data_IF_961221703996
#
_entry.id   IF_961221703996
#
_cell.length_a   1.000
_cell.length_b   1.000
_cell.length_c   1.000
_cell.angle_alpha   90.00
_cell.angle_beta   90.00
_cell.angle_gamma   90.00
#
_symmetry.space_group_name_H-M   'P 1'
#
loop_
_entity.id
_entity.type
_entity.pdbx_description
1 polymer ?
#
# COMPACT_ATOMS: atom_id res chain seq x y z
N UNK A 1 18.39 -16.36 15.04
CA UNK A 1 17.29 -17.10 14.86
C UNK A 1 17.35 -16.78 13.78
N UNK A 2 16.73 -17.13 13.85
CA UNK A 2 16.68 -17.14 12.84
C UNK A 2 15.43 -16.84 12.19
N UNK A 3 15.64 -15.59 11.36
CA UNK A 3 14.75 -14.83 11.73
C UNK A 3 14.07 -15.20 10.18
N UNK A 4 14.12 -16.25 9.93
CA UNK A 4 13.97 -17.03 8.99
C UNK A 4 12.00 -18.02 9.06
N UNK A 5 11.86 -17.87 9.83
CA UNK A 5 10.61 -18.43 10.49
C UNK A 5 9.39 -17.77 9.14
N UNK A 6 9.71 -16.37 8.84
CA UNK A 6 9.06 -15.42 7.76
C UNK A 6 9.26 -15.27 6.69
N UNK A 7 9.36 -15.67 5.50
CA UNK A 7 9.70 -14.65 4.84
C UNK A 7 8.63 -13.57 3.90
N UNK A 8 9.34 -13.00 2.76
CA UNK A 8 8.95 -11.88 2.42
C UNK A 8 7.16 -12.23 2.00
N UNK A 9 7.41 -13.28 1.66
CA UNK A 9 5.66 -13.50 0.70
C UNK A 9 4.79 -13.34 2.02
N UNK A 10 5.30 -14.33 3.26
CA UNK A 10 4.58 -14.09 4.38
C UNK A 10 4.12 -12.71 5.27
N UNK A 11 5.41 -12.24 5.22
CA UNK A 11 5.36 -11.08 5.66
C UNK A 11 4.08 -10.00 4.98
N UNK A 12 4.10 -9.73 3.18
CA UNK A 12 3.38 -9.35 2.82
C UNK A 12 2.13 -9.90 2.92
N UNK A 13 1.35 -11.09 3.33
CA UNK A 13 0.05 -11.15 3.22
C UNK A 13 -0.45 -11.08 4.35
N UNK A 14 1.10 -11.13 6.10
CA UNK A 14 -0.03 -10.54 6.67
C UNK A 14 0.11 -9.19 7.01
N UNK A 15 0.87 -8.72 6.31
CA UNK A 15 0.08 -6.94 6.28
C UNK A 15 -0.94 -6.93 5.54
N UNK A 16 -0.79 -7.35 4.42
CA UNK A 16 -2.48 -7.10 3.52
C UNK A 16 -3.48 -7.57 4.48
N UNK A 17 -3.73 -8.71 5.21
CA UNK A 17 -4.70 -8.98 6.12
C UNK A 17 -5.29 -7.69 7.20
N UNK A 18 -4.02 -7.50 8.10
CA UNK A 18 -3.97 -6.52 8.77
C UNK A 18 -4.61 -5.61 8.10
N UNK A 19 -4.30 -4.44 7.28
CA UNK A 19 -4.82 -3.41 6.75
C UNK A 19 -6.23 -3.65 6.03
N UNK A 20 -6.19 -4.77 5.20
CA UNK A 20 -7.90 -5.23 4.80
C UNK A 20 -8.28 -5.15 5.60
N UNK A 21 -8.40 -5.99 7.17
CA UNK A 21 -9.25 -5.92 7.72
C UNK A 21 -9.39 -4.47 9.37
N UNK A 22 -8.46 -3.60 8.62
CA UNK A 22 -8.65 -2.55 9.39
C UNK A 22 -9.47 -1.68 8.82
N UNK A 23 -9.44 -1.12 7.36
CA UNK A 23 -9.84 -0.44 6.78
C UNK A 23 -11.06 -1.01 5.89
N UNK A 24 -11.00 -2.15 5.88
CA UNK A 24 -12.19 -2.65 4.72
C UNK A 24 -11.95 -2.77 4.08
N UNK A 25 -11.35 -2.11 3.00
CA UNK A 25 -11.14 -1.86 1.95
C UNK A 25 -10.05 -2.67 0.63
N UNK A 26 -10.26 -3.05 0.03
CA UNK A 26 -9.07 -3.73 -1.16
C UNK A 26 -8.22 -2.59 -2.12
N UNK A 27 -8.95 -1.58 -2.20
CA UNK A 27 -8.18 -0.27 -3.19
C UNK A 27 -8.24 0.77 -2.75
N UNK A 28 -7.16 1.50 -2.22
CA UNK A 28 -6.58 2.56 -1.29
C UNK A 28 -6.68 4.01 -2.58
N UNK A 29 -7.31 5.12 -2.05
CA UNK A 29 -7.02 6.35 -2.78
C UNK A 29 -6.23 7.31 -1.66
N UNK A 30 -6.25 8.43 -2.39
CA UNK A 30 -4.85 9.50 -1.42
C UNK A 30 -5.39 9.69 0.11
N UNK A 31 -6.50 9.32 0.40
CA UNK A 31 -7.27 9.98 1.27
C UNK A 31 -6.99 8.26 2.19
N UNK A 32 -7.25 7.23 1.93
CA UNK A 32 -6.14 6.36 2.50
C UNK A 32 -4.98 5.91 2.95
N UNK A 33 -4.39 6.41 1.98
CA UNK A 33 -3.09 6.25 2.15
C UNK A 33 -2.04 7.42 3.47
N UNK A 34 -3.01 8.55 3.24
CA UNK A 34 -2.51 9.17 3.72
C UNK A 34 -3.04 8.97 5.51
N UNK A 35 -3.69 8.43 5.75
CA UNK A 35 -4.24 7.35 7.07
C UNK A 35 -3.39 6.53 7.55
N UNK A 36 -3.07 6.32 6.51
CA UNK A 36 -2.25 4.31 6.63
C UNK A 36 -0.60 5.04 7.23
N UNK A 37 -0.18 6.26 6.15
CA UNK A 37 1.02 6.66 6.36
C UNK A 37 1.53 7.46 7.34
N UNK A 38 0.26 8.46 7.52
CA UNK A 38 0.75 9.39 8.44
C UNK A 38 1.56 10.84 7.48
N UNK A 39 1.67 10.54 6.44
CA UNK A 39 2.28 11.34 5.46
C UNK A 39 1.16 12.75 5.30
N UNK A 40 1.87 14.09 4.80
CA UNK A 40 0.87 15.22 4.11
C UNK A 40 0.60 15.06 2.87
N UNK A 41 -0.81 15.81 2.70
CA UNK A 41 -1.46 15.38 1.23
C UNK A 41 -0.57 15.55 0.46
N UNK A 42 0.58 16.61 0.28
CA UNK A 42 0.86 16.89 -0.83
C UNK A 42 2.24 15.81 -1.25
N UNK A 43 2.82 15.22 -0.13
CA UNK A 43 3.55 14.08 -0.42
C UNK A 43 3.04 12.90 -0.74
N UNK A 44 1.59 12.68 -0.73
CA UNK A 44 0.57 11.29 -1.09
C UNK A 44 0.07 11.58 -2.70
N UNK A 45 0.32 13.02 -2.54
CA UNK A 45 0.11 12.94 -4.18
C UNK A 45 0.91 13.07 -5.28
N UNK A 46 1.97 13.09 -4.25
CA UNK A 46 3.52 13.34 -5.29
C UNK A 46 3.69 11.82 -5.40
N UNK A 47 3.51 10.81 -4.24
CA UNK A 47 3.41 9.39 -4.38
C UNK A 47 2.55 8.94 -6.06
N UNK A 48 1.30 9.34 -5.41
CA UNK A 48 0.37 8.54 -6.21
C UNK A 48 0.43 9.00 -7.62
N UNK A 49 1.55 10.05 -7.90
CA UNK A 49 1.88 10.73 -9.32
C UNK A 49 3.27 10.00 -9.80
N UNK A 50 3.71 9.09 -9.39
CA UNK A 50 5.27 8.93 -9.45
C UNK A 50 4.64 7.60 -10.48
N UNK A 51 5.01 7.38 -11.92
CA UNK A 51 4.97 6.75 -12.68
C UNK A 51 5.73 5.16 -12.21
N UNK A 52 6.42 4.79 -11.35
CA UNK A 52 6.82 3.87 -10.59
C UNK A 52 5.96 3.00 -9.14
N UNK A 53 5.32 4.27 -8.78
CA UNK A 53 4.30 3.93 -7.60
C UNK A 53 2.82 2.90 -8.74
N UNK A 54 2.80 1.59 -8.43
CA UNK A 54 1.60 0.88 -9.17
C UNK A 54 0.16 1.23 -8.92
N UNK A 55 -0.29 2.80 -9.31
CA UNK A 55 -1.71 2.92 -9.35
C UNK A 55 -2.81 2.66 -10.36
N UNK A 56 -3.76 2.22 -10.27
CA UNK A 56 -4.45 2.18 -11.28
C UNK A 56 -5.89 3.04 -11.52
N UNK A 57 -6.32 3.27 -12.54
CA UNK A 57 -7.42 4.36 -12.71
C UNK A 57 -8.42 3.19 -12.65
N UNK A 58 -9.68 3.17 -11.75
CA UNK A 58 -10.70 2.93 -11.73
C UNK A 58 -11.91 3.66 -11.89
N UNK A 59 -12.61 3.92 -12.89
CA UNK A 59 -13.77 5.20 -13.13
C UNK A 59 -13.18 6.33 -13.61
N UNK A 60 -13.13 7.24 -12.45
CA UNK A 60 -12.02 8.52 -12.79
C UNK A 60 -11.32 8.45 -11.61
N UNK A 61 -11.17 7.34 -11.33
CA UNK A 61 -10.30 7.63 -9.72
C UNK A 61 -9.01 6.79 -9.69
N UNK A 62 -7.58 7.77 -9.33
CA UNK A 62 -6.47 6.87 -9.02
C UNK A 62 -6.55 5.84 -7.82
N UNK A 63 -6.16 5.02 -7.76
CA UNK A 63 -6.37 4.00 -7.15
C UNK A 63 -5.25 3.04 -6.76
N UNK A 64 -4.34 2.39 -5.37
CA UNK A 64 -3.59 1.54 -5.69
C UNK A 64 -4.43 0.21 -5.14
N UNK A 65 -3.75 -0.75 -5.31
CA UNK A 65 -4.07 -2.38 -4.68
C UNK A 65 -4.01 -2.34 -3.15
N UNK A 66 -4.27 -2.70 -2.60
CA UNK A 66 -4.09 -2.73 -1.13
C UNK A 66 -2.58 -4.10 -1.12
N UNK A 67 -2.38 -4.94 -2.20
CA UNK A 67 -1.52 -5.53 -2.36
C UNK A 67 -0.62 -5.15 -2.60
N UNK A 68 -0.44 -4.29 -3.80
CA UNK A 68 0.44 -3.78 -4.66
C UNK A 68 0.97 -2.24 -4.15
N UNK A 69 0.17 -1.96 -2.90
CA UNK A 69 0.65 -0.91 -2.15
C UNK A 69 1.85 -1.51 -0.81
N UNK A 70 1.24 -2.50 -0.65
CA UNK A 70 2.13 -3.38 0.13
C UNK A 70 3.22 -4.12 -0.13
N UNK A 71 2.80 -4.59 -1.25
CA UNK A 71 4.24 -5.38 -2.09
C UNK A 71 5.35 -3.86 -2.33
N UNK A 72 4.69 -2.92 -2.82
CA UNK A 72 5.67 -1.68 -3.17
C UNK A 72 6.19 -1.17 -1.85
N UNK A 73 5.81 -1.06 -0.87
CA UNK A 73 6.71 -0.78 0.54
C UNK A 73 7.70 -1.65 0.92
N UNK A 74 7.45 -3.35 0.63
CA UNK A 74 8.61 -3.95 0.71
C UNK A 74 9.81 -3.99 -0.13
N UNK A 75 9.50 -3.77 -1.28
CA UNK A 75 10.40 -3.58 -2.37
C UNK A 75 10.88 -2.25 -2.49
N UNK A 76 10.34 -0.87 -1.77
CA UNK A 76 11.55 0.21 -1.61
C UNK A 76 11.68 0.47 -0.43
N UNK A 77 12.20 -0.03 0.37
CA UNK A 77 12.75 0.28 1.57
C UNK A 77 14.23 1.34 1.85
#
# INVERSE_FOLDING_TARGET
>A
MNTNEFNTKDLIEMEVNRLSNKYGKDYLDCEDIIKITGLGRNNVRTLMNNPKFPTTIIGRRKVVSLTNFVVWQFNNK
#
